data_IF_997819000189
#
_entry.id   IF_997819000189
#
_cell.length_a   1.000
_cell.length_b   1.000
_cell.length_c   1.000
_cell.angle_alpha   90.00
_cell.angle_beta   90.00
_cell.angle_gamma   90.00
#
_symmetry.space_group_name_H-M   'P 1'
#
loop_
_entity.id
_entity.type
_entity.pdbx_description
1 polymer ?
#
# COMPACT_ATOMS: atom_id res chain seq x y z
N UNK A 1 -46.51 -0.21 -10.57
CA UNK A 1 -44.98 -1.27 -10.40
C UNK A 1 -45.31 -2.53 -10.20
N UNK A 2 -44.72 -3.02 -11.10
CA UNK A 2 -44.36 -4.89 -10.43
C UNK A 2 -43.13 -4.82 -9.35
N UNK A 3 -43.82 -5.44 -7.70
CA UNK A 3 -42.66 -5.52 -7.16
C UNK A 3 -41.77 -6.46 -7.66
N UNK A 4 -40.91 -6.16 -7.57
CA UNK A 4 -39.89 -7.34 -8.39
C UNK A 4 -38.70 -7.97 -7.08
N UNK A 5 -38.77 -8.31 -5.32
CA UNK A 5 -38.27 -8.61 -4.65
C UNK A 5 -36.54 -9.06 -5.05
N UNK A 6 -37.05 -10.10 -5.84
CA UNK A 6 -35.93 -11.06 -6.47
C UNK A 6 -34.95 -9.66 -6.97
N UNK A 7 -35.43 -9.19 -8.27
CA UNK A 7 -34.78 -8.02 -8.97
C UNK A 7 -33.72 -7.23 -7.71
N UNK A 8 -34.22 -6.85 -6.94
CA UNK A 8 -34.05 -5.88 -5.33
C UNK A 8 -33.39 -6.24 -4.85
N UNK A 9 -33.41 -7.95 -4.40
CA UNK A 9 -32.01 -8.90 -4.06
C UNK A 9 -30.74 -9.06 -4.56
N UNK A 10 -30.71 -9.34 -6.06
CA UNK A 10 -30.28 -9.21 -6.82
C UNK A 10 -28.94 -8.01 -6.38
N UNK A 11 -29.80 -7.04 -7.15
CA UNK A 11 -28.99 -5.52 -6.53
C UNK A 11 -28.36 -5.03 -5.23
N UNK A 12 -28.97 -5.41 -4.55
CA UNK A 12 -28.39 -5.65 -3.06
C UNK A 12 -26.90 -6.79 -2.60
N UNK A 13 -27.47 -7.64 -3.09
CA UNK A 13 -26.09 -8.72 -3.10
C UNK A 13 -24.70 -8.08 -3.97
N UNK A 14 -24.96 -8.06 -5.19
CA UNK A 14 -23.96 -7.13 -6.40
C UNK A 14 -23.11 -5.88 -4.95
N UNK A 15 -24.33 -4.96 -4.76
CA UNK A 15 -23.38 -3.82 -4.32
C UNK A 15 -23.15 -4.20 -3.11
N UNK A 16 -22.77 -5.17 -2.16
CA UNK A 16 -22.41 -5.97 -1.36
C UNK A 16 -21.41 -6.47 -1.59
N UNK A 17 -20.92 -6.92 -2.80
CA UNK A 17 -19.95 -7.88 -3.48
C UNK A 17 -18.88 -6.48 -4.08
N UNK A 18 -19.69 -5.84 -4.81
CA UNK A 18 -18.57 -4.32 -5.13
C UNK A 18 -17.95 -3.58 -4.00
N UNK A 19 -18.67 -3.69 -2.66
CA UNK A 19 -18.35 -2.88 -1.48
C UNK A 19 -16.84 -3.91 -1.21
N UNK A 20 -18.09 -5.11 -0.43
CA UNK A 20 -16.47 -5.91 0.14
C UNK A 20 -15.18 -5.42 -1.11
N UNK A 21 -15.56 -6.10 -2.39
CA UNK A 21 -13.84 -5.89 -3.70
C UNK A 21 -13.71 -4.69 -3.12
N UNK A 22 -14.11 -3.59 -3.08
CA UNK A 22 -13.50 -1.89 -2.87
C UNK A 22 -12.92 -1.62 -1.99
N UNK A 23 -13.48 -2.22 -0.90
CA UNK A 23 -12.62 -2.11 0.33
C UNK A 23 -11.97 -2.87 0.84
N UNK A 24 -11.11 -3.96 -0.10
CA UNK A 24 -10.06 -4.39 -0.16
C UNK A 24 -8.58 -3.68 -0.41
N UNK A 25 -8.20 -3.02 -0.36
CA UNK A 25 -7.04 -2.38 -0.60
C UNK A 25 -5.63 -3.34 -0.57
N UNK A 26 -5.03 -3.79 -1.96
CA UNK A 26 -3.74 -4.54 -2.08
C UNK A 26 -2.61 -4.00 -2.53
N UNK A 27 -2.97 -3.23 -3.36
CA UNK A 27 -1.68 -2.17 -4.06
C UNK A 27 -1.93 -1.29 -5.23
N UNK A 28 -0.94 -0.02 -4.99
CA UNK A 28 -1.51 1.20 -5.45
C UNK A 28 0.02 2.00 -6.32
N UNK A 29 0.05 3.00 -7.26
CA UNK A 29 1.04 3.74 -7.84
C UNK A 29 0.48 4.56 -6.63
N UNK A 30 1.57 5.28 -6.41
CA UNK A 30 1.53 6.91 -5.57
C UNK A 30 2.70 7.70 -5.82
N UNK A 31 2.71 9.06 -5.48
CA UNK A 31 3.82 9.63 -5.28
C UNK A 31 4.26 10.00 -3.70
N UNK A 32 5.48 9.93 -3.75
CA UNK A 32 5.66 10.50 -2.04
C UNK A 32 5.30 12.05 -1.65
N UNK A 33 4.70 12.14 -0.58
CA UNK A 33 4.80 13.96 -0.35
C UNK A 33 5.70 13.98 0.42
N UNK A 34 5.98 13.30 1.57
CA UNK A 34 7.43 13.60 2.14
C UNK A 34 8.36 11.78 3.41
N UNK A 35 9.08 12.15 3.06
CA UNK A 35 9.93 10.60 3.67
C UNK A 35 10.48 11.13 4.81
N UNK A 36 10.97 10.62 5.63
CA UNK A 36 11.33 10.16 7.12
C UNK A 36 12.68 9.53 7.29
N UNK A 37 13.60 10.06 6.91
CA UNK A 37 14.87 8.77 6.50
C UNK A 37 15.16 8.17 7.95
N UNK A 38 15.18 8.92 8.99
CA UNK A 38 15.11 8.43 10.56
C UNK A 38 14.19 7.50 10.59
N UNK A 39 13.15 7.26 10.54
CA UNK A 39 12.24 6.46 10.76
C UNK A 39 11.48 5.32 9.29
N UNK A 40 12.23 5.67 8.56
CA UNK A 40 12.37 4.63 7.23
C UNK A 40 10.89 4.84 7.08
N UNK A 41 10.06 6.01 6.59
CA UNK A 41 8.69 6.17 6.41
C UNK A 41 8.28 6.91 5.55
N UNK A 42 7.37 7.13 4.76
CA UNK A 42 6.99 8.30 4.06
C UNK A 42 5.56 8.74 3.76
N UNK A 43 5.03 9.30 3.81
CA UNK A 43 3.49 9.49 3.36
C UNK A 43 3.48 9.87 1.70
N UNK A 44 2.68 8.99 1.62
CA UNK A 44 2.35 8.94 -0.13
C UNK A 44 0.77 9.42 -0.65
N UNK A 45 0.30 9.63 -1.72
CA UNK A 45 -0.25 10.20 -2.40
C UNK A 45 -0.87 9.09 -2.78
N UNK A 46 -1.60 8.38 -3.72
CA UNK A 46 -2.18 7.47 -4.06
C UNK A 46 -2.57 7.95 -5.59
N UNK A 47 -2.52 7.79 -6.97
CA UNK A 47 -2.57 8.25 -7.75
C UNK A 47 -3.96 7.97 -8.66
N UNK A 48 -4.35 6.98 -8.03
CA UNK A 48 -5.67 5.80 -8.92
C UNK A 48 -7.28 6.54 -7.76
N UNK A 49 -7.93 7.16 -8.67
CA UNK A 49 -9.62 7.77 -8.18
C UNK A 49 -10.33 6.67 -8.32
N UNK A 50 -10.76 6.31 -7.49
CA UNK A 50 -11.85 4.61 -7.46
C UNK A 50 -13.18 5.49 -7.23
N UNK A 51 -12.96 6.68 -6.85
CA UNK A 51 -14.37 7.29 -6.00
C UNK A 51 -14.81 8.77 -6.87
N UNK A 52 -15.15 9.05 -6.16
CA UNK A 52 -15.85 10.94 -6.66
C UNK A 52 -14.41 12.28 -5.91
N UNK A 53 -13.92 11.50 -4.97
CA UNK A 53 -13.21 12.21 -4.29
C UNK A 53 -12.00 11.87 -4.73
N UNK A 54 -10.90 12.97 -3.95
CA UNK A 54 -9.14 12.20 -4.29
C UNK A 54 -9.03 11.36 -2.90
N UNK A 55 -8.02 10.55 -3.39
CA UNK A 55 -7.63 9.61 -2.12
C UNK A 55 -7.12 10.06 -1.47
N UNK A 56 -7.23 9.48 -0.08
CA UNK A 56 -6.59 10.23 0.98
C UNK A 56 -5.02 9.97 1.05
N UNK A 57 -3.96 10.92 1.63
CA UNK A 57 -2.75 10.37 2.14
C UNK A 57 -2.54 9.06 3.09
N UNK A 58 -2.00 8.67 2.98
CA UNK A 58 -1.27 7.45 3.23
C UNK A 58 0.05 7.90 4.43
N UNK A 59 -0.48 8.09 5.46
CA UNK A 59 0.60 8.35 6.67
C UNK A 59 1.65 7.49 7.20
N UNK A 60 3.07 7.55 6.99
CA UNK A 60 4.02 6.29 7.83
C UNK A 60 4.10 5.39 6.99
N UNK A 61 3.67 5.09 5.58
CA UNK A 61 3.94 4.03 4.80
C UNK A 61 5.71 3.65 5.06
N UNK A 62 5.54 2.36 5.10
CA UNK A 62 6.94 1.54 5.33
C UNK A 62 7.92 1.65 4.38
N UNK A 63 9.16 1.52 4.44
CA UNK A 63 10.03 1.39 3.18
C UNK A 63 10.73 0.38 3.06
N UNK A 64 10.99 -0.27 2.22
CA UNK A 64 11.52 -1.57 2.05
C UNK A 64 13.23 -1.47 1.97
N UNK A 65 14.44 -1.96 2.87
CA UNK A 65 15.99 -1.95 2.24
C UNK A 65 15.68 -3.14 1.58
N UNK A 66 17.29 -3.10 0.67
CA UNK A 66 17.47 -4.07 0.00
C UNK A 66 19.24 -4.20 0.19
N UNK A 67 19.47 -5.44 0.39
CA UNK A 67 20.94 -5.80 -0.12
C UNK A 67 21.48 -6.34 -1.59
N UNK A 68 22.04 -5.97 -2.08
CA UNK A 68 22.32 -6.24 -3.67
C UNK A 68 23.90 -6.95 -3.67
N UNK A 69 23.90 -7.85 -4.39
CA UNK A 69 25.28 -7.87 -5.14
C UNK A 69 25.81 -7.64 -6.55
N UNK A 70 26.58 -7.40 -7.51
CA UNK A 70 26.60 -7.68 -8.86
C UNK A 70 26.58 -9.41 -9.26
N UNK A 71 25.83 -9.51 -10.31
CA UNK A 71 26.23 -11.01 -10.84
C UNK A 71 27.70 -11.07 -11.50
N UNK A 72 28.37 -10.08 -12.23
CA UNK A 72 29.61 -10.43 -12.25
C UNK A 72 30.41 -10.72 -11.11
N UNK A 73 30.43 -10.65 -9.66
CA UNK A 73 31.21 -10.94 -8.52
C UNK A 73 31.56 -9.45 -7.98
N UNK A 74 31.26 -9.76 -6.26
CA UNK A 74 31.67 -8.45 -5.56
C UNK A 74 31.10 -8.77 -4.00
N UNK A 75 31.15 -8.11 -3.39
CA UNK A 75 30.93 -8.54 -1.96
C UNK A 75 29.11 -7.76 -2.06
N UNK A 76 28.34 -8.00 -1.28
CA UNK A 76 27.04 -7.49 -0.76
C UNK A 76 27.56 -6.30 -0.23
N UNK A 77 26.43 -5.16 -0.53
CA UNK A 77 26.45 -4.27 -0.35
C UNK A 77 24.71 -3.96 0.08
N UNK A 78 24.60 -3.44 1.45
CA UNK A 78 23.02 -2.45 1.88
C UNK A 78 22.97 -1.10 1.18
N UNK A 79 22.27 -1.21 0.46
CA UNK A 79 21.04 -0.34 -0.16
C UNK A 79 19.76 0.43 0.64
N UNK A 80 20.32 1.59 1.58
CA UNK A 80 19.24 2.50 2.18
C UNK A 80 18.31 3.31 1.25
N UNK A 81 17.13 2.61 1.30
CA UNK A 81 16.40 3.82 0.72
C UNK A 81 16.42 5.14 0.66
N UNK A 82 16.23 5.82 -0.13
CA UNK A 82 16.06 7.67 -0.82
C UNK A 82 14.98 7.87 -1.31
N UNK A 83 14.19 8.96 -0.73
CA UNK A 83 13.04 9.19 -1.04
C UNK A 83 12.95 10.61 -1.72
N UNK A 84 12.85 11.30 -2.28
CA UNK A 84 12.31 12.70 -2.82
C UNK A 84 10.67 13.05 -2.76
N UNK A 85 10.41 14.02 -2.79
CA UNK A 85 9.15 14.67 -2.89
C UNK A 85 9.24 14.62 -4.26
N UNK A 86 7.57 14.07 -4.58
CA UNK A 86 6.85 13.91 -6.14
C UNK A 86 7.38 12.43 -6.65
N UNK A 87 8.46 11.40 -6.14
CA UNK A 87 8.97 10.43 -6.46
C UNK A 87 7.90 9.12 -6.40
N UNK A 88 7.56 8.70 -7.58
CA UNK A 88 6.63 7.83 -8.12
C UNK A 88 7.25 6.11 -7.62
N UNK A 89 5.88 6.03 -6.57
CA UNK A 89 6.27 4.79 -5.90
C UNK A 89 5.08 3.87 -6.51
N UNK A 90 5.51 2.57 -6.04
CA UNK A 90 4.53 1.21 -6.07
C UNK A 90 4.21 1.26 -3.97
N UNK A 91 2.97 0.89 -3.91
CA UNK A 91 2.81 0.78 -2.33
C UNK A 91 2.09 -0.56 -2.25
N UNK A 92 2.47 -1.37 -1.24
CA UNK A 92 1.65 -2.47 -1.14
C UNK A 92 1.36 -2.96 -0.11
N UNK A 93 -0.43 -2.77 0.10
CA UNK A 93 -1.03 -3.50 1.53
C UNK A 93 -1.20 -4.64 2.11
N UNK A 94 -0.41 -5.06 3.46
CA UNK A 94 -0.57 -5.89 3.82
C UNK A 94 -1.86 -6.37 4.05
N UNK A 95 -2.40 -8.02 3.92
CA UNK A 95 -3.62 -8.62 4.67
C UNK A 95 -3.58 -8.34 6.09
N UNK A 96 -3.13 -8.45 6.78
CA UNK A 96 -3.13 -7.40 8.06
C UNK A 96 -2.36 -6.98 8.90
N UNK A 97 -2.61 -6.54 10.32
CA UNK A 97 -2.06 -5.36 10.51
C UNK A 97 -0.22 -6.04 10.93
N UNK A 98 0.76 -5.32 10.56
CA UNK A 98 2.26 -6.06 10.50
C UNK A 98 2.92 -5.08 11.63
N UNK A 99 2.74 -4.28 12.60
CA UNK A 99 3.76 -3.60 13.71
C UNK A 99 4.20 -4.46 14.09
N UNK A 100 3.94 -6.18 14.99
CA UNK A 100 4.39 -6.85 15.51
C UNK A 100 5.32 -7.78 15.15
N UNK A 101 5.58 -7.82 13.56
CA UNK A 101 5.92 -8.95 12.48
C UNK A 101 7.21 -7.93 12.26
N UNK A 102 7.51 -6.36 12.73
CA UNK A 102 8.31 -5.88 12.28
C UNK A 102 9.55 -6.09 13.41
N UNK A 103 9.47 -6.97 14.22
CA UNK A 103 10.31 -7.30 15.28
C UNK A 103 11.25 -7.82 15.01
N UNK A 104 10.63 -8.76 13.72
CA UNK A 104 11.74 -10.17 13.13
C UNK A 104 10.96 -11.82 14.10
N UNK A 105 9.95 -11.37 14.74
CA UNK A 105 9.47 -12.66 15.45
C UNK A 105 8.15 -13.03 14.94
N UNK A 106 7.41 -14.29 15.00
CA UNK A 106 6.30 -14.80 14.45
C UNK A 106 5.21 -14.11 15.81
N UNK A 107 4.36 -12.90 15.10
CA UNK A 107 3.48 -12.36 16.09
C UNK A 107 1.94 -12.34 15.57
N UNK A 108 0.76 -12.18 16.35
CA UNK A 108 -0.12 -11.95 16.62
C UNK A 108 -0.43 -10.46 16.04
N UNK A 109 -1.73 -10.14 15.66
CA UNK A 109 -1.91 -8.47 15.14
C UNK A 109 -2.88 -8.07 16.59
N UNK A 110 -2.35 -6.95 16.71
CA UNK A 110 -3.07 -6.53 17.80
C UNK A 110 -4.76 -5.97 17.57
N UNK A 111 -4.95 -5.63 16.27
CA UNK A 111 -6.08 -5.17 16.05
C UNK A 111 -6.78 -6.53 14.67
N UNK A 112 -7.97 -6.40 14.64
CA UNK A 112 -8.80 -7.16 13.52
C UNK A 112 -8.18 -6.55 11.98
N UNK A 113 -7.74 -5.37 12.18
CA UNK A 113 -7.59 -4.55 10.49
C UNK A 113 -7.16 -5.39 9.51
N UNK A 114 -7.54 -5.45 8.64
CA UNK A 114 -7.00 -6.36 7.31
C UNK A 114 -7.39 -5.40 5.70
N UNK A 115 -6.23 -5.51 5.15
CA UNK A 115 -6.17 -4.65 4.11
C UNK A 115 -6.15 -3.07 4.06
N UNK A 116 -5.53 -2.74 4.98
CA UNK A 116 -5.69 -1.22 5.56
C UNK A 116 -4.61 -0.38 5.65
N UNK A 117 -4.66 0.60 4.94
CA UNK A 117 -3.56 1.59 4.43
C UNK A 117 -2.52 2.05 5.56
N UNK A 118 -2.92 1.98 6.36
CA UNK A 118 -2.21 1.86 7.57
C UNK A 118 -1.14 0.68 8.02
N UNK A 119 -0.92 -0.13 7.13
CA UNK A 119 -0.30 -0.66 6.97
C UNK A 119 0.41 -1.30 5.42
N UNK A 120 0.44 0.16 4.97
CA UNK A 120 1.13 -0.27 3.62
C UNK A 120 2.89 0.19 3.96
N UNK A 121 3.37 -0.40 2.59
CA UNK A 121 4.76 -1.04 2.52
C UNK A 121 4.86 -0.48 1.18
N UNK A 122 6.02 0.68 0.80
CA UNK A 122 6.88 0.96 -0.59
C UNK A 122 7.73 -0.20 -0.83
N UNK A 123 7.38 -0.41 -2.17
CA UNK A 123 8.26 -2.09 -2.74
C UNK A 123 9.45 -1.50 -3.55
N UNK A 124 9.05 -0.10 -4.02
CA UNK A 124 9.91 0.27 -4.55
C UNK A 124 9.81 1.99 -5.44
N UNK A 125 10.30 2.27 -6.03
CA UNK A 125 10.46 3.99 -6.93
C UNK A 125 10.03 3.39 -8.26
N UNK A 126 9.43 3.69 -8.83
CA UNK A 126 8.95 3.35 -10.15
C UNK A 126 9.58 4.06 -11.33
N UNK A 127 10.32 3.45 -12.41
CA UNK A 127 11.44 4.15 -13.03
C UNK A 127 10.95 5.62 -13.67
N UNK A 128 9.75 5.81 -13.86
CA UNK A 128 9.35 7.00 -14.37
C UNK A 128 9.40 8.17 -13.96
N UNK A 129 10.26 7.72 -12.15
CA UNK A 129 10.66 8.85 -11.18
C UNK A 129 12.04 9.59 -12.12
N UNK A 130 12.58 9.11 -12.68
CA UNK A 130 14.29 9.40 -12.25
C UNK A 130 14.48 10.24 -14.38
N UNK A 131 13.07 10.54 -14.61
CA UNK A 131 13.44 11.78 -15.49
C UNK A 131 14.25 12.78 -15.78
#
# INVERSE_FOLDING_TARGET
MKNDPAGALANLLQTIADKIGGDIHVGFPAKVVSFDESAMMADVQPLIRTGSDEPAVVQGARVLGQRLKLASGGSEQEYVPVFKKDDLVYVSIADSEIKNALTGAVAKPDTSRQHDMNDAVIVGILPSSFK
#
